data_IF_470367273821
#
_entry.id   IF_470367273821
#
_cell.length_a   1.000
_cell.length_b   1.000
_cell.length_c   1.000
_cell.angle_alpha   90.00
_cell.angle_beta   90.00
_cell.angle_gamma   90.00
#
_symmetry.space_group_name_H-M   'P 1'
#
loop_
_entity.id
_entity.type
_entity.pdbx_description
1 polymer ?
#
# COMPACT_ATOMS: atom_id res chain seq x y z
N UNK A 1 13.50 -14.62 -31.78
CA UNK A 1 12.44 -15.91 -32.02
C UNK A 1 11.65 -14.57 -32.00
N UNK A 2 10.37 -14.85 -33.14
CA UNK A 2 9.16 -14.48 -33.21
C UNK A 2 8.11 -15.06 -32.11
N UNK A 3 7.45 -14.64 -31.34
CA UNK A 3 6.90 -15.40 -30.70
C UNK A 3 5.13 -14.93 -31.42
N UNK A 4 5.00 -16.47 -31.90
CA UNK A 4 3.20 -16.68 -32.18
C UNK A 4 2.31 -15.97 -31.74
N UNK A 5 1.25 -15.15 -32.22
CA UNK A 5 0.21 -14.30 -31.76
C UNK A 5 -1.14 -15.27 -31.78
N UNK A 6 -2.14 -15.06 -30.65
CA UNK A 6 -3.35 -15.74 -30.85
C UNK A 6 -3.81 -15.15 -30.27
N UNK A 7 -5.28 -14.36 -30.70
CA UNK A 7 -5.87 -12.98 -29.98
C UNK A 7 -5.55 -11.96 -30.07
N UNK A 8 -4.29 -12.14 -30.58
CA UNK A 8 -3.40 -10.35 -30.29
C UNK A 8 -2.65 -10.49 -29.11
N UNK A 9 -2.24 -11.40 -28.26
CA UNK A 9 -1.78 -12.14 -27.32
C UNK A 9 -0.24 -13.05 -27.87
N UNK A 10 0.78 -12.42 -27.15
CA UNK A 10 2.02 -13.21 -27.20
C UNK A 10 1.88 -14.62 -26.51
N UNK A 11 2.26 -15.38 -27.58
CA UNK A 11 2.58 -16.69 -27.42
C UNK A 11 3.95 -17.48 -27.27
N UNK A 12 4.24 -18.03 -26.28
CA UNK A 12 5.74 -18.13 -25.80
C UNK A 12 6.07 -19.88 -25.87
N UNK A 13 6.88 -20.01 -27.02
CA UNK A 13 7.38 -21.61 -27.28
C UNK A 13 8.15 -21.69 -26.08
N UNK A 14 8.16 -22.48 -25.08
CA UNK A 14 8.84 -23.16 -24.07
C UNK A 14 9.68 -24.56 -24.19
N UNK A 15 9.11 -25.13 -25.20
CA UNK A 15 9.48 -26.17 -25.82
C UNK A 15 9.20 -26.89 -26.70
N UNK A 16 9.02 -28.37 -26.95
CA UNK A 16 9.03 -28.72 -28.61
C UNK A 16 7.36 -28.77 -28.71
N UNK A 17 6.65 -28.88 -26.75
CA UNK A 17 5.61 -29.32 -26.94
C UNK A 17 4.53 -28.27 -26.08
N UNK A 18 5.64 -27.31 -25.67
CA UNK A 18 5.08 -26.90 -24.18
C UNK A 18 4.39 -25.54 -24.62
N UNK A 19 3.63 -24.55 -24.81
CA UNK A 19 3.78 -23.05 -24.81
C UNK A 19 3.32 -22.56 -23.88
N UNK A 20 3.48 -21.02 -23.31
CA UNK A 20 3.10 -20.18 -22.53
C UNK A 20 2.26 -19.42 -23.16
N UNK A 21 1.08 -19.45 -22.50
CA UNK A 21 -0.07 -17.77 -23.02
C UNK A 21 -0.53 -17.02 -21.89
N UNK A 22 -0.58 -16.10 -22.10
CA UNK A 22 -1.05 -14.73 -20.96
C UNK A 22 -2.89 -15.27 -21.38
N UNK A 23 -2.99 -15.60 -19.66
CA UNK A 23 -4.35 -16.38 -19.12
C UNK A 23 -5.21 -15.02 -18.61
N UNK A 24 -4.77 -14.01 -17.59
CA UNK A 24 -5.44 -13.46 -16.61
C UNK A 24 -4.41 -12.57 -15.73
N UNK A 25 -4.33 -11.18 -15.87
CA UNK A 25 -3.93 -10.12 -14.91
C UNK A 25 -4.72 -10.58 -13.54
N UNK A 26 -3.74 -11.00 -12.25
CA UNK A 26 -3.93 -11.29 -11.54
C UNK A 26 -3.84 -9.83 -10.44
N UNK A 27 -3.38 -8.95 -10.41
CA UNK A 27 -2.73 -8.12 -9.82
C UNK A 27 -1.37 -6.83 -10.48
N UNK A 28 -2.11 -5.56 -9.53
CA UNK A 28 -1.26 -4.40 -10.29
C UNK A 28 -0.33 -3.83 -8.91
N UNK A 29 1.38 -3.70 -9.30
CA UNK A 29 1.79 -2.53 -7.86
C UNK A 29 2.39 -1.30 -8.52
N UNK A 30 2.17 -0.45 -7.73
CA UNK A 30 3.42 0.96 -8.22
C UNK A 30 4.81 0.28 -7.26
N UNK A 31 5.43 0.20 -7.87
CA UNK A 31 7.21 0.20 -7.47
C UNK A 31 7.71 1.57 -7.06
N UNK A 32 8.34 1.89 -6.25
CA UNK A 32 9.04 3.00 -5.34
C UNK A 32 9.48 3.76 -6.73
N UNK A 33 10.05 3.52 -8.06
CA UNK A 33 10.08 4.17 -8.94
C UNK A 33 9.09 4.90 -9.87
N UNK A 34 7.73 5.02 -8.96
CA UNK A 34 6.65 5.43 -9.39
C UNK A 34 6.29 4.54 -10.83
N UNK A 35 6.96 3.32 -11.51
CA UNK A 35 6.76 2.50 -12.39
C UNK A 35 5.89 1.20 -12.11
N UNK A 36 4.57 0.72 -12.67
CA UNK A 36 3.39 0.21 -12.80
C UNK A 36 3.54 -1.29 -12.96
N UNK A 37 3.50 -1.97 -12.28
CA UNK A 37 4.17 -3.93 -12.95
C UNK A 37 2.68 -4.46 -12.83
N UNK A 38 2.64 -5.07 -13.43
CA UNK A 38 1.28 -6.47 -13.90
C UNK A 38 1.73 -8.33 -13.24
N UNK A 39 0.89 -8.44 -12.51
CA UNK A 39 1.23 -9.82 -12.37
C UNK A 39 0.10 -10.44 -12.71
N UNK A 40 0.91 -10.97 -14.14
CA UNK A 40 0.13 -11.87 -15.31
C UNK A 40 0.34 -13.60 -14.96
N UNK A 41 -0.39 -14.04 -14.76
CA UNK A 41 -0.75 -15.67 -14.62
C UNK A 41 -0.36 -15.72 -16.17
N UNK A 42 0.09 -17.23 -16.58
CA UNK A 42 0.43 -17.33 -17.89
C UNK A 42 0.44 -18.95 -17.60
N UNK A 43 -0.74 -19.34 -18.53
CA UNK A 43 -0.65 -21.05 -18.36
C UNK A 43 0.15 -21.54 -19.30
N UNK A 44 0.44 -22.95 -19.36
CA UNK A 44 1.19 -23.68 -19.68
C UNK A 44 0.28 -24.60 -20.52
N UNK A 45 0.16 -25.08 -21.70
CA UNK A 45 -0.40 -25.71 -22.56
C UNK A 45 0.64 -26.53 -23.46
N UNK A 46 0.44 -27.98 -23.00
CA UNK A 46 1.44 -29.14 -23.33
C UNK A 46 0.37 -29.48 -25.03
N UNK A 47 1.04 -28.72 -26.40
CA UNK A 47 0.01 -29.10 -27.52
C UNK A 47 -0.09 -30.52 -28.25
N UNK A 48 -0.92 -31.11 -27.32
CA UNK A 48 -0.75 -32.68 -28.28
C UNK A 48 -2.65 -32.73 -28.54
N UNK A 49 -2.65 -32.76 -30.17
CA UNK A 49 -3.49 -32.63 -31.30
C UNK A 49 -4.28 -34.01 -30.95
N UNK A 50 -5.01 -34.12 -30.90
CA UNK A 50 -6.14 -35.30 -31.17
C UNK A 50 -6.57 -36.60 -30.58
N UNK A 51 -7.78 -36.00 -29.88
CA UNK A 51 -8.92 -37.39 -29.72
C UNK A 51 -8.40 -38.04 -28.56
N UNK A 52 -9.98 -38.46 -27.84
CA UNK A 52 -10.75 -39.81 -27.31
C UNK A 52 -10.16 -39.85 -25.67
N UNK A 53 -11.39 -39.48 -25.05
CA UNK A 53 -11.49 -40.57 -23.79
C UNK A 53 -11.81 -39.46 -22.61
N UNK A 54 -12.91 -39.96 -22.44
CA UNK A 54 -13.57 -39.85 -20.77
C UNK A 54 -13.00 -39.92 -20.26
N UNK A 55 -12.84 -38.92 -18.60
CA UNK A 55 -12.94 -39.43 -17.32
C UNK A 55 -12.45 -37.88 -16.49
N UNK A 56 -13.15 -37.27 -15.29
CA UNK A 56 -12.83 -37.01 -14.38
C UNK A 56 -11.61 -36.84 -13.91
N UNK A 57 -10.68 -35.93 -14.02
CA UNK A 57 -9.05 -36.03 -13.06
C UNK A 57 -8.94 -34.48 -13.17
N UNK A 58 -8.98 -34.06 -11.97
CA UNK A 58 -8.32 -32.38 -11.78
C UNK A 58 -7.45 -32.21 -12.25
N UNK A 59 -7.04 -32.11 -14.11
CA UNK A 59 -6.14 -31.31 -14.63
C UNK A 59 -5.67 -30.15 -13.98
N UNK A 60 -4.08 -30.22 -13.27
CA UNK A 60 -3.59 -29.50 -12.47
C UNK A 60 -2.61 -28.41 -13.74
N UNK A 61 -3.80 -27.51 -14.57
CA UNK A 61 -3.09 -26.52 -15.55
C UNK A 61 -1.80 -25.96 -14.39
N UNK A 62 -0.09 -26.35 -15.42
CA UNK A 62 1.17 -25.47 -14.17
C UNK A 62 0.45 -24.12 -14.85
N UNK A 63 0.75 -23.34 -13.70
CA UNK A 63 0.34 -21.70 -14.24
C UNK A 63 1.93 -20.86 -13.69
N UNK A 64 2.80 -20.14 -14.39
CA UNK A 64 3.34 -19.49 -14.06
C UNK A 64 3.02 -18.03 -13.95
N UNK A 65 3.47 -17.20 -12.81
CA UNK A 65 2.98 -16.21 -12.44
C UNK A 65 4.35 -15.03 -12.67
N UNK A 66 4.25 -14.21 -13.18
CA UNK A 66 4.66 -13.46 -13.93
C UNK A 66 5.05 -12.01 -13.60
N UNK A 67 5.43 -10.58 -13.08
CA UNK A 67 5.60 -9.66 -12.75
C UNK A 67 5.68 -8.87 -14.68
N UNK A 68 5.59 -8.02 -14.84
CA UNK A 68 5.74 -7.26 -16.06
C UNK A 68 5.29 -6.02 -16.02
N UNK A 69 6.17 -5.07 -16.62
CA UNK A 69 6.15 -3.46 -17.15
C UNK A 69 4.58 -3.00 -17.55
N UNK A 70 4.16 -2.30 -17.21
CA UNK A 70 3.29 -1.42 -18.66
C UNK A 70 3.19 -1.83 -19.78
N UNK A 71 4.65 -1.18 -20.08
CA UNK A 71 5.20 -1.34 -21.83
C UNK A 71 5.09 -3.05 -22.07
N UNK A 72 5.54 -3.91 -21.13
CA UNK A 72 5.70 -5.44 -21.43
C UNK A 72 4.23 -6.03 -21.59
N UNK A 73 3.40 -5.59 -20.99
CA UNK A 73 1.83 -6.05 -20.89
C UNK A 73 1.33 -5.56 -22.17
N UNK A 74 1.48 -4.39 -22.30
CA UNK A 74 1.03 -3.70 -23.60
C UNK A 74 1.69 -4.78 -25.23
N UNK A 75 2.76 -5.05 -25.48
CA UNK A 75 3.50 -5.68 -26.35
C UNK A 75 2.60 -7.10 -26.33
N UNK A 76 2.61 -7.15 -25.19
CA UNK A 76 2.70 -8.85 -24.97
C UNK A 76 1.26 -9.54 -24.85
N UNK A 77 0.69 -8.32 -24.00
CA UNK A 77 -1.28 -9.19 -23.38
C UNK A 77 -1.85 -7.65 -23.69
N UNK A 78 -2.28 -7.43 -24.59
CA UNK A 78 -2.90 -6.04 -24.43
C UNK A 78 -4.73 -6.08 -24.53
N UNK A 79 -5.15 -8.02 -24.44
CA UNK A 79 -6.57 -7.59 -24.72
C UNK A 79 -7.10 -8.27 -22.42
N UNK A 80 -5.97 -8.31 -21.91
CA UNK A 80 -6.39 -8.20 -20.39
C UNK A 80 -6.71 -7.30 -20.07
N UNK A 81 -5.78 -6.12 -20.54
CA UNK A 81 -6.26 -4.52 -20.10
C UNK A 81 -7.55 -4.21 -19.75
N UNK A 82 -8.52 -4.49 -21.15
CA UNK A 82 -9.64 -4.36 -21.68
C UNK A 82 -10.72 -5.10 -20.73
N UNK A 83 -10.42 -5.90 -20.08
CA UNK A 83 -11.35 -7.15 -19.85
C UNK A 83 -12.18 -6.69 -18.29
N UNK A 84 -12.11 -5.76 -17.74
CA UNK A 84 -12.82 -5.55 -16.51
C UNK A 84 -14.50 -5.95 -16.76
N UNK A 85 -15.06 -6.63 -17.07
CA UNK A 85 -16.29 -6.48 -16.70
C UNK A 85 -16.52 -6.55 -14.98
N UNK A 86 -17.54 -5.77 -14.65
CA UNK A 86 -18.01 -6.20 -13.66
C UNK A 86 -18.59 -7.31 -12.70
N UNK A 87 -18.02 -7.89 -12.12
CA UNK A 87 -18.93 -8.35 -10.70
C UNK A 87 -18.02 -8.84 -9.45
N UNK A 88 -18.72 -7.89 -8.65
CA UNK A 88 -19.16 -8.16 -7.49
C UNK A 88 -17.60 -8.59 -6.07
N UNK A 89 -17.34 -7.56 -5.26
CA UNK A 89 -16.81 -7.70 -3.90
C UNK A 89 -15.60 -7.88 -3.40
N UNK A 90 -14.65 -7.16 -3.34
CA UNK A 90 -13.92 -6.82 -1.85
C UNK A 90 -13.42 -5.56 -2.34
N UNK A 91 -13.69 -4.44 -1.86
CA UNK A 91 -12.44 -2.91 -2.04
C UNK A 91 -11.28 -3.00 -1.45
N UNK A 92 -9.95 -3.80 -1.25
CA UNK A 92 -9.25 -3.71 -0.76
C UNK A 92 -8.02 -2.84 -1.89
N UNK A 93 -7.88 -1.74 -1.19
CA UNK A 93 -7.04 -0.01 -1.26
C UNK A 93 -6.53 -0.14 -2.47
N UNK A 94 -7.21 0.85 -3.22
CA UNK A 94 -6.41 1.38 -3.96
C UNK A 94 -5.39 2.78 -3.64
N UNK A 95 -3.69 1.78 -4.26
CA UNK A 95 -2.85 3.10 -3.20
C UNK A 95 -2.55 3.74 -4.43
N UNK A 96 -3.66 4.85 -4.40
CA UNK A 96 -3.09 5.72 -5.68
C UNK A 96 -2.07 7.14 -5.04
N UNK A 97 -0.88 7.11 -5.11
CA UNK A 97 -0.66 8.35 -4.74
C UNK A 97 -0.58 9.47 -6.02
N UNK A 98 -1.23 10.50 -5.38
CA UNK A 98 -1.10 12.19 -5.60
C UNK A 98 -1.31 12.62 -7.12
N UNK A 99 -1.35 13.74 -7.23
CA UNK A 99 -1.51 15.21 -6.03
C UNK A 99 -2.73 16.01 -6.72
N UNK A 100 -4.15 16.74 -6.10
CA UNK A 100 -4.93 17.68 -6.61
C UNK A 100 -5.93 17.62 -5.72
N UNK A 101 -6.00 18.56 -4.78
CA UNK A 101 -7.27 19.13 -3.95
C UNK A 101 -8.79 18.91 -4.53
N UNK A 102 -9.08 17.64 -3.45
CA UNK A 102 -10.56 17.80 -3.27
C UNK A 102 -10.56 16.40 -1.85
N UNK A 103 -10.58 16.60 -0.59
CA UNK A 103 -10.67 16.03 -0.05
C UNK A 103 -12.33 16.16 0.27
N UNK A 104 -12.87 15.10 0.99
CA UNK A 104 -14.61 15.70 1.13
C UNK A 104 -14.36 15.49 2.73
N UNK A 105 -14.46 16.98 2.46
CA UNK A 105 -14.60 18.37 3.71
C UNK A 105 -15.86 17.90 4.60
N UNK A 106 -16.06 16.77 4.79
CA UNK A 106 -16.29 16.88 6.24
C UNK A 106 -15.78 15.91 7.50
N UNK A 107 -14.84 15.57 7.75
CA UNK A 107 -14.39 14.87 8.82
C UNK A 107 -15.06 15.37 9.89
N UNK A 108 -16.12 14.87 10.62
CA UNK A 108 -16.83 15.40 11.27
C UNK A 108 -16.70 15.99 12.60
N UNK A 109 -16.90 17.56 13.33
CA UNK A 109 -16.05 17.71 14.26
C UNK A 109 -16.02 17.08 15.46
N UNK A 110 -16.87 16.15 15.63
CA UNK A 110 -17.26 15.62 16.90
C UNK A 110 -16.01 13.76 16.66
N UNK A 111 -15.72 13.15 15.48
CA UNK A 111 -14.95 12.51 14.86
C UNK A 111 -13.16 12.44 15.08
N UNK A 112 -12.95 14.27 14.85
CA UNK A 112 -11.53 14.58 15.00
C UNK A 112 -11.50 14.54 16.27
N UNK A 113 -12.42 15.25 16.90
CA UNK A 113 -12.07 15.21 18.62
C UNK A 113 -11.74 14.06 19.54
N UNK A 114 -12.60 12.91 18.64
CA UNK A 114 -12.54 11.59 19.26
C UNK A 114 -10.67 11.21 18.58
N UNK A 115 -10.51 11.54 17.85
CA UNK A 115 -9.04 11.31 17.26
C UNK A 115 -7.78 11.64 17.94
N UNK A 116 -7.97 13.09 18.56
CA UNK A 116 -7.41 13.59 19.26
C UNK A 116 -7.30 12.97 20.75
N UNK A 117 -8.52 11.97 21.42
CA UNK A 117 -8.28 12.20 22.33
C UNK A 117 -7.46 10.25 22.31
N UNK A 118 -8.17 10.15 21.00
CA UNK A 118 -7.11 8.52 21.24
C UNK A 118 -5.50 8.46 21.01
N UNK A 119 -5.24 10.06 20.02
CA UNK A 119 -3.76 10.19 20.32
C UNK A 119 -3.14 10.34 21.46
N UNK A 120 -3.56 11.47 22.55
CA UNK A 120 -3.48 11.96 23.72
C UNK A 120 -3.55 10.81 24.70
N UNK A 121 -4.18 9.32 24.79
CA UNK A 121 -4.10 8.28 25.07
C UNK A 121 -2.89 7.19 24.49
N UNK A 122 -2.81 7.65 23.24
CA UNK A 122 -1.61 6.16 22.90
C UNK A 122 -0.33 7.21 23.04
N UNK A 123 0.12 8.42 23.46
CA UNK A 123 1.38 8.74 23.59
C UNK A 123 1.61 8.56 25.06
N UNK A 124 0.39 8.40 25.78
CA UNK A 124 0.10 8.43 27.88
C UNK A 124 0.85 7.02 27.71
N UNK A 125 -0.42 6.08 26.79
CA UNK A 125 0.40 4.74 26.81
C UNK A 125 1.88 4.28 26.66
N UNK A 126 2.17 5.21 25.33
CA UNK A 126 3.11 4.87 25.00
C UNK A 126 4.55 5.46 26.25
N UNK A 127 4.69 6.53 26.75
CA UNK A 127 5.59 6.82 27.75
C UNK A 127 5.26 5.63 29.05
N UNK A 128 4.04 5.39 29.47
CA UNK A 128 3.89 4.28 30.49
C UNK A 128 4.99 2.85 30.21
N UNK A 129 4.57 2.89 28.80
CA UNK A 129 5.57 1.21 28.71
C UNK A 129 6.78 1.97 28.69
N UNK A 130 7.64 3.21 28.08
CA UNK A 130 8.76 3.24 28.26
C UNK A 130 9.35 3.37 29.83
N UNK A 131 8.52 4.11 30.39
CA UNK A 131 9.06 3.77 32.07
C UNK A 131 8.78 2.53 32.68
N UNK A 132 8.34 1.83 32.60
CA UNK A 132 8.67 0.13 32.80
C UNK A 132 9.76 -0.71 32.43
N UNK A 133 10.77 -0.58 32.45
CA UNK A 133 12.10 -1.10 31.73
C UNK A 133 11.49 -2.55 32.01
N UNK A 134 10.57 -3.06 31.38
CA UNK A 134 10.81 -5.14 31.37
C UNK A 134 10.31 -5.15 29.67
N UNK A 135 11.02 -5.89 29.12
CA UNK A 135 10.17 -6.96 27.88
C UNK A 135 9.08 -6.55 27.15
N UNK A 136 8.55 -5.18 27.18
CA UNK A 136 7.32 -5.52 26.89
C UNK A 136 7.13 -4.59 25.19
N UNK A 137 8.50 -4.94 24.69
CA UNK A 137 9.23 -4.21 23.34
C UNK A 137 8.20 -4.64 22.21
N UNK A 138 7.12 -5.65 21.99
CA UNK A 138 6.03 -5.93 21.31
C UNK A 138 4.84 -4.64 21.76
N UNK A 139 4.54 -4.59 22.61
CA UNK A 139 3.66 -3.41 23.00
C UNK A 139 3.89 -1.99 22.33
N UNK A 140 5.10 -1.74 22.95
CA UNK A 140 5.48 -0.50 22.37
C UNK A 140 5.64 -0.12 21.05
N UNK A 141 6.33 -1.53 20.29
CA UNK A 141 6.24 -1.46 19.05
C UNK A 141 5.14 -1.10 18.53
N UNK A 142 4.10 -2.18 18.66
CA UNK A 142 1.91 -1.99 18.33
C UNK A 142 1.81 -0.39 18.48
N UNK A 143 2.02 0.16 19.51
CA UNK A 143 1.37 1.36 20.59
C UNK A 143 2.28 2.41 19.24
N UNK A 144 3.59 2.53 18.44
CA UNK A 144 4.19 3.28 17.78
C UNK A 144 3.36 3.12 16.23
N UNK A 145 3.23 1.84 15.80
CA UNK A 145 2.71 1.63 14.84
C UNK A 145 1.34 2.46 14.81
N UNK A 146 0.24 2.34 15.82
CA UNK A 146 -0.74 2.76 14.75
C UNK A 146 -0.52 4.32 15.60
N UNK A 147 0.24 4.67 16.54
CA UNK A 147 0.49 6.68 16.63
C UNK A 147 0.84 7.03 14.81
N UNK A 148 1.66 6.06 14.10
CA UNK A 148 2.78 6.49 12.96
C UNK A 148 1.05 6.54 11.91
N UNK A 149 -0.06 5.73 12.48
CA UNK A 149 -1.20 5.90 11.28
C UNK A 149 -1.83 7.33 11.16
N UNK A 150 -1.79 7.62 12.88
CA UNK A 150 -2.22 9.41 13.16
C UNK A 150 -1.63 10.53 12.30
N UNK A 151 -0.02 10.16 12.94
CA UNK A 151 0.75 10.80 11.91
C UNK A 151 0.79 11.73 10.93
N UNK A 152 -0.03 10.54 10.15
CA UNK A 152 -0.09 11.03 8.35
C UNK A 152 -0.79 11.69 8.45
N UNK A 153 -1.63 11.93 9.71
CA UNK A 153 -3.67 13.06 9.73
C UNK A 153 -2.47 14.39 10.03
N UNK A 154 -2.30 14.86 8.71
CA UNK A 154 -2.30 16.73 9.30
C UNK A 154 -2.40 17.33 10.29
N UNK A 155 -3.87 17.66 10.65
CA UNK A 155 -4.98 17.82 11.42
C UNK A 155 -5.01 17.66 12.64
N UNK A 156 -4.23 15.94 12.67
CA UNK A 156 -3.56 15.97 14.17
C UNK A 156 -2.24 16.26 14.75
N UNK A 157 -1.30 17.15 14.18
CA UNK A 157 0.04 17.62 14.29
C UNK A 157 0.09 18.23 15.39
N UNK A 158 -0.84 19.32 16.04
CA UNK A 158 -0.92 20.16 16.44
C UNK A 158 -0.75 19.31 18.01
N UNK A 159 -1.63 18.25 18.51
CA UNK A 159 -2.05 17.40 19.20
C UNK A 159 -1.08 16.58 19.72
N UNK A 160 0.26 15.86 18.81
CA UNK A 160 1.25 15.29 18.89
C UNK A 160 2.49 16.37 19.78
N UNK A 161 2.43 17.81 18.80
CA UNK A 161 3.15 18.54 19.57
C UNK A 161 2.67 18.87 21.31
N UNK A 162 1.35 19.12 21.62
CA UNK A 162 0.96 19.16 22.84
C UNK A 162 0.88 18.28 23.70
N UNK A 163 0.89 17.15 23.27
CA UNK A 163 1.23 16.04 23.97
C UNK A 163 2.30 15.54 24.60
N UNK A 164 4.02 16.36 23.54
CA UNK A 164 5.46 16.13 24.20
C UNK A 164 5.29 14.45 23.40
N UNK A 165 4.66 14.14 21.82
CA UNK A 165 5.32 13.03 21.69
C UNK A 165 6.16 12.99 20.66
N UNK A 166 7.03 14.27 20.65
CA UNK A 166 8.56 14.47 19.79
C UNK A 166 9.24 14.31 20.67
N UNK A 167 9.07 14.19 21.83
CA UNK A 167 10.28 14.18 22.93
C UNK A 167 10.06 12.33 23.37
N UNK A 168 8.87 12.03 23.03
CA UNK A 168 8.67 10.32 23.22
C UNK A 168 9.58 9.80 22.16
N UNK A 169 9.11 10.53 20.78
CA UNK A 169 10.02 10.28 19.73
C UNK A 169 11.71 9.96 19.29
N UNK A 170 11.96 11.34 20.27
CA UNK A 170 13.53 11.25 20.33
C UNK A 170 14.03 10.45 21.28
N UNK A 171 13.57 9.98 22.32
CA UNK A 171 13.79 8.99 23.07
C UNK A 171 13.63 7.43 22.60
N UNK A 172 12.92 6.77 21.60
CA UNK A 172 12.72 6.21 21.19
C UNK A 172 13.57 5.80 19.81
N UNK A 173 14.06 6.92 19.52
CA UNK A 173 15.25 6.92 18.08
C UNK A 173 16.51 6.43 19.02
N UNK A 174 16.61 6.42 20.29
CA UNK A 174 17.73 6.01 20.92
C UNK A 174 17.55 4.53 21.35
N UNK A 175 16.30 3.82 21.57
CA UNK A 175 16.40 2.39 21.47
C UNK A 175 16.78 1.33 21.03
N UNK A 176 17.19 0.25 21.60
CA UNK A 176 18.37 -0.67 21.18
C UNK A 176 17.37 -1.26 19.69
N UNK A 177 15.99 -1.64 19.96
CA UNK A 177 15.28 -1.88 18.95
C UNK A 177 15.22 -1.48 17.30
N UNK A 178 15.63 -2.22 16.28
CA UNK A 178 15.78 -1.21 15.08
C UNK A 178 14.42 -1.06 14.58
N UNK A 179 13.60 -1.63 14.56
CA UNK A 179 12.42 -1.26 13.91
C UNK A 179 11.77 -0.20 14.53
N UNK A 180 11.54 0.04 16.44
CA UNK A 180 10.99 1.07 17.19
C UNK A 180 11.86 2.37 16.02
N UNK A 181 13.47 2.67 16.02
CA UNK A 181 13.83 3.12 15.71
C UNK A 181 13.46 3.92 14.16
N UNK A 182 13.22 2.76 13.74
CA UNK A 182 12.98 3.58 11.87
C UNK A 182 11.39 3.96 12.00
N UNK A 183 10.77 3.17 12.73
CA UNK A 183 8.99 3.94 12.66
C UNK A 183 8.99 5.26 13.48
N UNK A 184 9.56 5.90 14.66
CA UNK A 184 9.60 6.96 15.25
C UNK A 184 10.64 8.00 13.99
N UNK A 185 11.79 7.23 13.42
CA UNK A 185 12.21 8.77 12.41
C UNK A 185 11.06 8.76 11.08
N UNK A 186 10.42 7.79 10.63
CA UNK A 186 9.08 7.35 10.09
C UNK A 186 7.98 8.82 10.17
N UNK A 187 7.93 8.42 11.34
CA UNK A 187 6.77 9.29 12.33
C UNK A 187 7.17 10.74 12.01
N UNK A 188 8.54 11.32 12.57
CA UNK A 188 9.25 12.73 12.23
C UNK A 188 8.96 13.11 11.47
N UNK A 189 9.68 12.48 9.92
CA UNK A 189 9.26 13.17 8.94
C UNK A 189 8.19 13.03 8.45
N UNK A 190 7.23 12.60 8.65
CA UNK A 190 5.71 12.70 8.41
C UNK A 190 5.39 14.19 9.39
N UNK A 191 4.91 14.23 10.25
CA UNK A 191 5.56 15.72 10.82
C UNK A 191 5.42 16.65 10.55
N UNK A 192 6.75 16.33 10.33
CA UNK A 192 7.55 18.00 9.95
C UNK A 192 7.19 17.85 8.46
N UNK A 193 6.49 17.22 7.67
CA UNK A 193 5.86 17.03 6.39
C UNK A 193 4.70 18.09 6.60
N UNK A 194 4.46 17.54 7.39
CA UNK A 194 2.82 18.56 7.52
C UNK A 194 3.09 19.77 8.18
N UNK A 195 3.98 20.25 8.85
CA UNK A 195 4.03 21.46 9.77
C UNK A 195 4.05 22.53 8.90
N UNK A 196 4.88 21.73 7.68
CA UNK A 196 4.78 23.11 6.73
C UNK A 196 3.38 23.44 5.92
N UNK A 197 2.25 22.92 6.81
CA UNK A 197 1.08 23.19 6.21
C UNK A 197 -0.01 24.55 7.59
N UNK A 198 0.64 24.38 8.16
CA UNK A 198 0.17 25.20 9.15
C UNK A 198 0.42 26.35 9.40
N UNK A 199 1.50 27.10 9.24
CA UNK A 199 1.71 28.37 9.17
C UNK A 199 1.04 29.26 7.83
N UNK A 200 -0.27 28.85 7.37
CA UNK A 200 -1.27 29.36 6.24
C UNK A 200 -2.57 30.23 6.78
N UNK A 201 -2.77 29.34 8.43
CA UNK A 201 -3.74 29.66 8.92
C UNK A 201 -4.33 30.46 9.72
N UNK A 202 -3.00 31.33 10.46
CA UNK A 202 -3.43 32.35 11.38
C UNK A 202 -3.22 33.82 11.19
N UNK A 203 -3.27 34.15 9.82
CA UNK A 203 -3.45 35.18 9.23
C UNK A 203 -4.64 35.79 8.43
N UNK A 204 -6.02 36.02 8.82
CA UNK A 204 -6.98 36.68 8.05
C UNK A 204 -8.00 36.72 9.00
N UNK A 205 -8.21 37.19 10.43
CA UNK A 205 -9.40 37.66 11.09
C UNK A 205 -8.70 38.41 12.13
N UNK A 206 -8.13 40.13 11.67
CA UNK A 206 -7.96 40.60 12.95
C UNK A 206 -7.28 42.12 12.30
N UNK A 207 -8.25 42.86 11.20
CA UNK A 207 -8.36 44.26 11.43
C UNK A 207 -9.41 44.89 10.62
N UNK A 208 -10.34 45.92 10.86
CA UNK A 208 -11.72 46.03 11.00
C UNK A 208 -12.62 46.92 11.74
N UNK A 209 -11.64 47.99 12.44
CA UNK A 209 -12.32 48.99 12.88
C UNK A 209 -12.26 50.28 12.15
#
# INVERSE_FOLDING_TARGET
>A
MVGERRNGNLLVQLGPKLQAFPEELIRQRRTHDSQTEYLIRWSLSSGGGGSSGSTSGESKSESILMWMSTEDVYANCPTLLGKRKADSQRPLLEEEERPSGQFPADVDKGELLDMKEDVKNLVCRARKQMAKNSDFGISITHTIHVLSAYASIGSLVGVFKETGALDLLMELLCNKERQTRRSAGKMLRALASHDLFWEKGEKKTGSGR
#
